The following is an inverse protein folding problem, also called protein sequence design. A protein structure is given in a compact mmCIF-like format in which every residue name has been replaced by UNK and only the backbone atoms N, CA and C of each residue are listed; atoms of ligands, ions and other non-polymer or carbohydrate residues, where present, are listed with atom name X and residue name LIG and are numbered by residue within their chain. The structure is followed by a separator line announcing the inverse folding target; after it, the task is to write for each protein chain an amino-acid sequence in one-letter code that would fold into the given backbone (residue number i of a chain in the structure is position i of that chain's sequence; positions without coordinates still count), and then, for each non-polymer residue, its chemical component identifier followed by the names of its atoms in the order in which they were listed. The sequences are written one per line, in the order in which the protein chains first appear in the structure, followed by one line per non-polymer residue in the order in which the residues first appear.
data_IF_434424531558
#
_entry.id   IF_434424531558
#
_cell.length_a   1.000
_cell.length_b   1.000
_cell.length_c   1.000
_cell.angle_alpha   90.00
_cell.angle_beta   90.00
_cell.angle_gamma   90.00
#
_symmetry.space_group_name_H-M   'P 1'
#
loop_
_entity.id
_entity.type
_entity.pdbx_description
1 polymer ?
#
# COMPACT_ATOMS: atom_id res chain seq x y z
N UNK A 1 41.41 -3.37 -12.09
CA UNK A 1 42.63 -2.94 -12.29
C UNK A 1 43.41 -3.28 -10.80
N UNK A 2 44.02 -3.89 -11.32
CA UNK A 2 45.42 -5.29 -10.76
C UNK A 2 46.20 -4.45 -10.09
N UNK A 3 45.97 -4.44 -8.82
CA UNK A 3 46.67 -3.68 -7.38
C UNK A 3 47.83 -4.25 -7.86
N UNK A 4 48.88 -3.72 -8.21
CA UNK A 4 50.63 -4.50 -8.25
C UNK A 4 50.88 -4.01 -6.64
N UNK A 5 50.75 -5.30 -6.15
CA UNK A 5 50.78 -5.62 -4.33
C UNK A 5 52.47 -4.59 -4.51
N UNK A 6 53.31 -3.72 -3.46
CA UNK A 6 54.54 -3.40 -3.75
C UNK A 6 54.90 -4.32 -2.99
N UNK A 7 56.00 -5.36 -3.82
CA UNK A 7 56.91 -6.22 -3.00
C UNK A 7 57.83 -5.24 -2.62
N UNK A 8 58.37 -5.39 -1.48
CA UNK A 8 59.08 -4.88 -0.35
C UNK A 8 61.15 -4.99 -0.93
N UNK A 9 60.73 -6.72 -1.07
CA UNK A 9 61.84 -7.69 -1.40
C UNK A 9 62.33 -7.03 -3.00
N UNK A 10 61.54 -7.21 -3.71
CA UNK A 10 62.11 -6.99 -5.36
C UNK A 10 62.42 -5.28 -5.32
N UNK A 11 61.60 -4.56 -5.01
CA UNK A 11 62.34 -3.33 -4.64
C UNK A 11 64.06 -2.93 -3.87
N UNK A 12 63.83 -3.74 -2.99
CA UNK A 12 65.76 -3.75 -2.59
C UNK A 12 66.45 -4.54 -3.58
N UNK A 13 66.09 -5.18 -4.00
CA UNK A 13 66.79 -5.84 -5.11
C UNK A 13 67.70 -5.01 -6.04
N UNK A 14 66.09 -4.22 -6.92
CA UNK A 14 66.05 -3.16 -7.87
C UNK A 14 67.23 -1.82 -7.22
N UNK A 15 67.34 -1.81 -6.17
CA UNK A 15 68.09 -0.92 -5.39
C UNK A 15 69.52 -0.97 -5.43
N UNK A 16 69.71 -2.47 -4.96
CA UNK A 16 70.62 -2.55 -4.96
C UNK A 16 71.52 -3.15 -6.60
N UNK A 17 70.89 -3.44 -7.68
CA UNK A 17 70.84 -3.37 -8.91
C UNK A 17 71.90 -2.25 -9.23
N UNK A 18 70.79 -1.03 -8.49
CA UNK A 18 71.21 0.53 -9.12
C UNK A 18 72.75 0.84 -8.41
N UNK A 19 73.33 0.05 -7.52
CA UNK A 19 74.39 0.25 -6.79
C UNK A 19 74.16 0.99 -5.36
N UNK A 20 73.10 0.93 -4.44
CA UNK A 20 72.89 1.14 -3.78
C UNK A 20 73.12 0.34 -2.43
N UNK A 21 73.94 0.46 -1.22
CA UNK A 21 74.49 -0.82 -0.37
C UNK A 21 73.12 -0.92 0.28
N UNK A 22 73.05 -2.33 0.55
CA UNK A 22 72.45 -3.23 0.74
C UNK A 22 71.77 -2.78 2.34
N UNK A 23 72.33 -2.29 3.30
CA UNK A 23 71.73 -1.73 4.40
C UNK A 23 70.64 -0.66 3.99
N UNK A 24 71.16 0.36 2.94
CA UNK A 24 70.47 1.47 2.80
C UNK A 24 69.22 1.32 2.01
N UNK A 25 69.35 -0.10 0.96
CA UNK A 25 68.37 -0.20 0.38
C UNK A 25 67.44 -1.00 1.05
N UNK A 26 67.40 -1.65 1.81
CA UNK A 26 66.59 -2.38 2.96
C UNK A 26 65.77 -1.04 3.99
N UNK A 27 66.52 -0.22 4.46
CA UNK A 27 66.02 1.16 5.18
C UNK A 27 64.87 2.00 4.11
N UNK A 28 65.43 2.16 2.81
CA UNK A 28 64.19 2.42 1.62
C UNK A 28 62.94 1.81 1.45
N UNK A 29 63.60 0.64 1.29
CA UNK A 29 62.46 -0.09 1.14
C UNK A 29 61.40 -0.70 2.54
N UNK A 30 61.87 -0.32 3.64
CA UNK A 30 60.99 -0.13 4.78
C UNK A 30 60.26 0.97 4.61
N UNK A 31 61.07 2.00 4.95
CA UNK A 31 60.32 3.78 4.95
C UNK A 31 59.11 3.73 3.99
N UNK A 32 59.44 3.09 2.67
CA UNK A 32 58.16 2.88 1.54
C UNK A 32 57.39 2.24 1.60
N UNK A 33 57.44 0.82 2.44
CA UNK A 33 56.60 0.04 2.68
C UNK A 33 55.21 0.92 3.69
N UNK A 34 56.04 1.27 4.80
CA UNK A 34 55.71 2.13 5.74
C UNK A 34 54.60 2.98 5.53
N UNK A 35 54.94 4.15 4.78
CA UNK A 35 54.25 4.89 3.69
C UNK A 35 53.13 4.88 3.23
N UNK A 36 53.05 3.62 2.29
CA UNK A 36 52.31 2.57 1.94
C UNK A 36 50.92 2.20 2.72
N UNK A 37 51.24 1.62 3.61
CA UNK A 37 50.52 1.60 4.32
C UNK A 37 49.21 2.33 5.72
N UNK A 38 50.51 3.58 5.30
CA UNK A 38 49.63 4.00 6.31
C UNK A 38 48.84 5.05 4.90
N UNK A 39 49.77 5.11 3.89
CA UNK A 39 48.50 5.78 3.02
C UNK A 39 47.17 4.77 2.29
N UNK A 40 47.74 3.52 2.57
CA UNK A 40 46.23 2.98 2.33
C UNK A 40 45.42 2.82 3.52
N UNK A 41 45.39 2.62 4.53
CA UNK A 41 44.50 3.19 5.80
C UNK A 41 44.02 4.25 5.53
N UNK A 42 44.56 5.79 4.80
CA UNK A 42 43.81 6.72 4.43
C UNK A 42 43.39 6.78 3.15
N UNK A 43 43.45 5.60 2.15
CA UNK A 43 42.72 5.72 0.89
C UNK A 43 42.36 4.44 0.90
N UNK A 44 42.26 3.61 1.79
CA UNK A 44 41.25 2.69 2.00
C UNK A 44 39.96 3.70 2.61
N UNK A 45 39.63 4.19 1.68
CA UNK A 45 37.78 5.34 2.17
C UNK A 45 37.23 4.83 2.82
N UNK A 46 37.18 4.20 4.19
CA UNK A 46 36.16 3.72 4.71
C UNK A 46 35.44 4.66 5.54
N UNK A 47 36.16 5.54 5.69
CA UNK A 47 35.58 6.58 6.45
C UNK A 47 34.58 7.65 5.36
N UNK A 48 34.92 7.80 3.96
CA UNK A 48 34.25 8.33 3.10
C UNK A 48 33.00 7.26 2.65
N UNK A 49 33.64 6.39 2.61
CA UNK A 49 32.35 4.98 1.84
C UNK A 49 31.50 5.26 3.29
N UNK A 50 31.66 5.13 4.77
CA UNK A 50 30.98 4.86 5.80
C UNK A 50 30.09 6.07 5.89
N UNK A 51 30.54 7.09 5.42
CA UNK A 51 30.01 9.02 5.35
C UNK A 51 28.76 8.45 4.33
N UNK A 52 29.21 7.79 2.89
CA UNK A 52 28.26 7.80 2.03
C UNK A 52 26.75 6.50 2.00
N UNK A 53 27.32 5.90 3.19
CA UNK A 53 26.36 4.36 3.37
C UNK A 53 25.55 5.61 4.39
N UNK A 54 26.22 6.15 5.21
CA UNK A 54 24.96 6.87 5.98
C UNK A 54 24.50 8.01 5.72
N UNK A 55 24.55 8.34 4.80
CA UNK A 55 24.03 9.63 3.47
C UNK A 55 22.98 8.83 2.99
N UNK A 56 23.42 7.67 2.50
CA UNK A 56 22.50 7.06 1.58
C UNK A 56 21.09 6.35 2.88
N UNK A 57 21.40 5.57 3.63
CA UNK A 57 20.46 5.21 4.86
C UNK A 57 19.77 6.28 4.72
N UNK A 58 19.67 7.52 5.28
CA UNK A 58 19.32 8.73 5.35
C UNK A 58 18.42 8.82 4.72
N UNK A 59 18.68 9.33 3.33
CA UNK A 59 18.08 9.20 2.05
C UNK A 59 16.84 7.83 1.83
N UNK A 60 17.33 7.03 2.03
CA UNK A 60 16.44 5.54 1.88
C UNK A 60 15.39 5.76 3.33
N UNK A 61 15.61 6.05 4.13
CA UNK A 61 14.81 5.96 5.35
C UNK A 61 13.32 7.64 5.38
N UNK A 62 14.44 8.67 4.64
CA UNK A 62 12.93 9.70 4.69
C UNK A 62 12.55 9.54 3.01
N UNK A 63 12.46 8.37 2.40
CA UNK A 63 11.95 8.26 1.58
C UNK A 63 11.03 7.22 1.71
N UNK A 64 11.15 6.43 2.48
CA UNK A 64 10.61 5.13 2.88
C UNK A 64 9.44 6.24 4.34
N UNK A 65 9.92 6.83 4.42
CA UNK A 65 8.90 7.56 5.77
C UNK A 65 7.81 8.77 5.19
N UNK A 66 8.27 8.86 4.22
CA UNK A 66 7.33 9.82 3.00
C UNK A 66 6.35 8.71 2.45
N UNK A 67 6.75 7.91 1.73
CA UNK A 67 6.16 6.83 1.15
C UNK A 67 4.90 6.26 1.98
N UNK A 68 5.26 6.18 3.25
CA UNK A 68 4.44 5.71 4.37
C UNK A 68 3.31 6.77 4.68
N UNK A 69 3.57 7.71 5.32
CA UNK A 69 3.01 8.89 4.66
C UNK A 69 2.04 8.95 3.72
N UNK A 70 2.39 9.09 2.43
CA UNK A 70 1.47 9.15 1.39
C UNK A 70 0.32 8.00 1.11
N UNK A 71 0.96 6.63 1.39
CA UNK A 71 -0.18 5.67 1.79
C UNK A 71 -1.20 5.37 2.51
N UNK A 72 -0.92 5.61 3.88
CA UNK A 72 -1.64 6.51 4.93
C UNK A 72 -2.82 6.96 4.82
N UNK A 73 -2.38 8.13 4.03
CA UNK A 73 -3.35 9.32 3.45
C UNK A 73 -4.10 9.03 2.16
N UNK A 74 -3.46 8.56 1.67
CA UNK A 74 -4.49 7.56 0.40
C UNK A 74 -5.63 6.49 0.96
N UNK A 75 -5.36 5.77 2.01
CA UNK A 75 -5.77 4.76 2.33
C UNK A 75 -6.96 5.46 3.44
N UNK A 76 -6.99 6.17 4.44
CA UNK A 76 -7.57 6.97 4.52
C UNK A 76 -8.66 7.88 3.76
N UNK A 77 -8.16 8.38 2.95
CA UNK A 77 -9.63 8.94 1.87
C UNK A 77 -10.18 7.58 1.07
N UNK A 78 -9.87 6.68 1.17
CA UNK A 78 -10.50 5.56 0.28
C UNK A 78 -11.52 4.91 1.50
N UNK A 79 -11.20 5.08 2.59
CA UNK A 79 -12.34 4.96 3.71
C UNK A 79 -13.31 5.90 3.81
N UNK A 80 -12.97 7.16 3.82
CA UNK A 80 -13.82 8.41 3.90
C UNK A 80 -14.53 8.04 2.60
N UNK A 81 -14.27 7.24 1.85
CA UNK A 81 -15.32 7.05 0.18
C UNK A 81 -16.25 5.99 0.45
N UNK A 82 -15.72 5.41 1.26
CA UNK A 82 -16.39 4.11 1.31
C UNK A 82 -17.68 4.27 2.36
N UNK A 83 -17.08 4.76 3.28
CA UNK A 83 -17.97 5.46 4.47
C UNK A 83 -19.13 6.01 3.95
N UNK A 84 -18.73 7.37 3.09
CA UNK A 84 -19.90 7.63 1.75
C UNK A 84 -20.71 6.83 1.65
N UNK A 85 -20.06 6.16 0.78
CA UNK A 85 -20.92 5.28 -0.29
C UNK A 85 -22.19 4.06 0.50
N UNK A 86 -21.10 3.73 1.71
CA UNK A 86 -22.23 2.51 2.54
C UNK A 86 -23.34 3.66 2.91
N UNK A 87 -23.15 5.05 3.53
CA UNK A 87 -24.46 6.04 3.71
C UNK A 87 -25.34 6.03 2.82
N UNK A 88 -24.90 6.75 1.37
CA UNK A 88 -25.94 7.00 -0.12
C UNK A 88 -26.17 5.13 -0.14
N UNK A 89 -25.97 3.89 -0.41
CA UNK A 89 -26.11 2.86 0.01
C UNK A 89 -27.93 2.77 1.05
N UNK A 90 -27.36 2.93 2.18
CA UNK A 90 -28.26 2.46 3.11
C UNK A 90 -29.84 3.55 3.05
N UNK A 91 -29.13 5.08 3.22
CA UNK A 91 -30.37 6.06 2.47
C UNK A 91 -31.37 5.62 1.08
N UNK A 92 -30.69 4.59 0.10
CA UNK A 92 -31.24 4.58 -1.32
C UNK A 92 -32.47 3.41 -0.96
N UNK A 93 -31.53 2.41 0.10
CA UNK A 93 -32.43 1.07 0.46
C UNK A 93 -33.60 1.47 1.40
N UNK A 94 -33.82 3.16 2.10
CA UNK A 94 -34.65 3.44 3.06
C UNK A 94 -35.75 3.81 2.19
N UNK A 95 -35.16 4.58 1.13
CA UNK A 95 -36.15 5.45 -0.13
C UNK A 95 -36.46 4.45 -1.10
N UNK A 96 -35.88 2.98 -0.96
CA UNK A 96 -36.53 1.85 -1.61
C UNK A 96 -37.61 1.18 -1.10
N UNK A 97 -37.46 0.93 0.47
CA UNK A 97 -38.80 0.35 0.91
C UNK A 97 -39.61 1.01 1.67
N UNK A 98 -39.36 2.55 1.94
CA UNK A 98 -40.66 3.43 1.63
C UNK A 98 -41.15 3.51 0.78
N UNK A 99 -41.05 3.41 -0.57
CA UNK A 99 -41.57 3.56 -1.96
C UNK A 99 -42.49 2.33 -1.83
N UNK A 100 -41.97 1.20 -1.63
CA UNK A 100 -42.74 -0.27 -1.75
C UNK A 100 -43.73 -0.08 -0.81
N UNK A 101 -43.37 0.49 0.46
CA UNK A 101 -44.49 0.50 1.57
C UNK A 101 -45.49 1.13 1.44
N UNK A 102 -45.36 2.41 0.80
CA UNK A 102 -46.25 3.38 0.13
C UNK A 102 -47.02 2.04 -0.91
N UNK A 103 -46.39 1.98 -2.10
CA UNK A 103 -47.29 1.25 -3.08
C UNK A 103 -48.01 -0.12 -2.11
N UNK A 104 -47.41 -0.83 -1.60
CA UNK A 104 -48.26 -1.68 -0.57
C UNK A 104 -49.61 -1.26 -0.43
N UNK A 105 -49.50 -0.28 1.04
CA UNK A 105 -50.72 0.32 1.53
C UNK A 105 -51.82 0.61 0.28
N UNK A 106 -51.19 1.38 -0.64
CA UNK A 106 -51.77 1.78 -1.89
C UNK A 106 -52.72 0.71 -2.80
N UNK A 107 -52.32 -0.51 -2.79
CA UNK A 107 -52.53 -1.85 -3.12
C UNK A 107 -53.51 -2.48 -2.36
N UNK A 108 -53.47 -2.67 -0.89
CA UNK A 108 -54.39 -2.87 0.23
C UNK A 108 -55.39 -2.38 -0.16
N UNK A 109 -55.86 -0.80 -0.20
CA UNK A 109 -56.81 0.10 -0.45
C UNK A 109 -57.27 -0.65 -1.56
N UNK A 110 -56.76 -0.62 -2.82
CA UNK A 110 -57.29 -1.01 -3.85
C UNK A 110 -57.93 -1.66 -3.62
N UNK A 111 -57.39 -3.45 -2.98
CA UNK A 111 -57.97 -4.73 -2.96
C UNK A 111 -59.13 -4.48 -1.92
N UNK A 112 -59.20 -3.93 -0.88
CA UNK A 112 -59.97 -3.61 -0.17
C UNK A 112 -61.54 -2.97 -0.94
N UNK A 113 -61.14 -1.91 -1.72
CA UNK A 113 -62.62 -1.82 -2.53
C UNK A 113 -63.09 -2.74 -3.22
N UNK A 114 -62.13 -3.58 -3.71
CA UNK A 114 -62.41 -4.79 -4.98
C UNK A 114 -63.34 -5.66 -4.06
N UNK A 115 -62.87 -6.17 -3.02
CA UNK A 115 -63.77 -7.25 -2.26
C UNK A 115 -64.61 -6.73 -1.67
N UNK A 116 -64.92 -4.83 -1.50
CA UNK A 116 -66.44 -4.90 -0.97
C UNK A 116 -67.69 -4.93 -2.03
N UNK A 117 -66.89 -4.60 -3.38
CA UNK A 117 -67.43 -4.53 -4.63
C UNK A 117 -68.08 -6.05 -4.78
N UNK A 118 -66.96 -6.67 -5.12
CA UNK A 118 -67.36 -8.60 -5.22
C UNK A 118 -68.39 -8.70 -3.54
N UNK A 119 -68.12 -8.38 -2.95
CA UNK A 119 -69.44 -9.04 -1.74
C UNK A 119 -70.87 -8.14 -2.17
N UNK A 120 -70.94 -7.06 -2.18
CA UNK A 120 -71.94 -6.55 -2.75
C UNK A 120 -72.55 -7.56 -3.95
N UNK A 121 -71.38 -7.24 -5.09
CA UNK A 121 -72.29 -7.86 -5.89
C UNK A 121 -72.74 -9.96 -5.86
N UNK A 122 -72.59 -10.43 -5.07
CA UNK A 122 -72.26 -11.86 -4.55
C UNK A 122 -73.80 -11.81 -3.76
N UNK A 123 -74.29 -10.54 -2.73
CA UNK A 123 -75.18 -10.29 -1.78
C UNK A 123 -76.57 -10.64 -3.37
N UNK A 124 -76.15 -9.46 -3.93
CA UNK A 124 -77.25 -9.31 -4.55
C UNK A 124 -77.64 -10.37 -6.22
N UNK A 125 -76.73 -11.70 -6.24
CA UNK A 125 -76.62 -12.29 -7.10
C UNK A 125 -77.46 -13.50 -6.16
N UNK A 126 -77.26 -14.02 -4.82
CA UNK A 126 -77.68 -14.74 -4.18
C UNK A 126 -79.41 -14.84 -3.45
N UNK A 127 -79.47 -13.16 -3.35
CA UNK A 127 -80.78 -12.84 -2.79
C UNK A 127 -82.30 -13.53 -3.73
N UNK A 128 -82.20 -13.64 -4.87
CA UNK A 128 -83.01 -13.74 -5.79
C UNK A 128 -82.70 -15.35 -5.80
N UNK A 129 -82.01 -15.86 -6.31
CA UNK A 129 -81.81 -17.43 -5.96
C UNK A 129 -82.60 -18.32 -4.40
N UNK A 130 -82.04 -17.01 -3.39
CA UNK A 130 -83.11 -17.80 -2.18
C UNK A 130 -84.17 -17.71 -2.33
N UNK A 131 -84.71 -16.14 -2.64
CA UNK A 131 -86.22 -16.07 -2.64
C UNK A 131 -87.22 -16.60 -3.88
N UNK A 132 -86.63 -17.31 -4.93
CA UNK A 132 -86.76 -18.46 -5.83
C UNK A 132 -87.05 -19.73 -5.29
N UNK A 133 -86.27 -20.14 -4.07
CA UNK A 133 -86.33 -21.51 -3.39
C UNK A 133 -87.51 -21.40 -2.02
N UNK A 134 -87.33 -20.43 -1.56
CA UNK A 134 -88.56 -20.12 -0.83
C UNK A 134 -89.78 -19.83 -0.97
N UNK A 135 -89.89 -19.65 -2.15
CA UNK A 135 -91.61 -19.39 -2.95
C UNK A 135 -91.99 -20.88 -3.41
N UNK A 136 -91.28 -22.01 -3.84
CA UNK A 136 -91.76 -22.92 -3.68
C UNK A 136 -91.93 -24.53 -2.84
#
# INVERSE_FOLDING_TARGET
MAAIAFDPLEYTHELEASGVPREQAEVHARAMTARFIHNFDALVTTDYLDSRFTEFESRVDKRFTEFESRMDKRFSKIDVRFNVLESRLDSKIDKLSSDMAVRFERMEGKFSRIYLMFGLTMVTATIPILQNFFDV
#
